data_IF_146607238046
#
_entry.id   IF_146607238046
#
_cell.length_a   1.000
_cell.length_b   1.000
_cell.length_c   1.000
_cell.angle_alpha   90.00
_cell.angle_beta   90.00
_cell.angle_gamma   90.00
#
_symmetry.space_group_name_H-M   'P 1'
#
loop_
_entity.id
_entity.type
_entity.pdbx_description
1 polymer ?
#
# COMPACT_ATOMS: atom_id res chain seq x y z
N UNK A 1 -23.30 -17.49 -19.18
CA UNK A 1 -21.99 -17.99 -17.80
C UNK A 1 -20.79 -17.81 -17.95
N UNK A 2 -19.93 -17.00 -17.35
CA UNK A 2 -18.29 -16.78 -18.05
C UNK A 2 -17.63 -17.61 -17.08
N UNK A 3 -17.31 -18.73 -17.62
CA UNK A 3 -16.15 -19.62 -16.76
C UNK A 3 -15.31 -19.11 -16.58
N UNK A 4 -14.95 -19.12 -15.09
CA UNK A 4 -14.05 -18.43 -14.41
C UNK A 4 -13.12 -19.98 -14.27
N UNK A 5 -12.00 -19.30 -14.72
CA UNK A 5 -10.86 -21.12 -14.83
C UNK A 5 -10.65 -21.22 -13.12
N UNK A 6 -10.41 -22.31 -12.61
CA UNK A 6 -10.52 -22.20 -11.28
C UNK A 6 -8.54 -22.19 -11.27
N UNK A 7 -7.60 -22.25 -12.37
CA UNK A 7 -6.70 -21.73 -12.68
C UNK A 7 -5.99 -20.40 -12.54
N UNK A 8 -7.33 -19.46 -12.70
CA UNK A 8 -6.67 -18.00 -13.43
C UNK A 8 -6.13 -17.19 -11.96
N UNK A 9 -4.48 -17.69 -12.15
CA UNK A 9 -3.69 -17.01 -11.43
C UNK A 9 -3.68 -15.62 -11.82
N UNK A 10 -4.47 -14.34 -11.30
CA UNK A 10 -4.24 -12.64 -11.07
C UNK A 10 -2.89 -12.66 -11.91
N UNK A 11 -2.93 -12.35 -13.08
CA UNK A 11 -1.39 -11.83 -13.67
C UNK A 11 -0.15 -10.93 -12.88
N UNK A 12 -1.10 -9.86 -12.24
CA UNK A 12 -0.37 -9.14 -11.14
C UNK A 12 -0.07 -9.31 -9.90
N UNK A 13 1.35 -9.55 -9.57
CA UNK A 13 1.71 -9.82 -8.25
C UNK A 13 1.13 -8.66 -7.13
N UNK A 14 0.65 -9.42 -5.90
CA UNK A 14 0.55 -8.51 -4.89
C UNK A 14 1.36 -7.49 -4.93
N UNK A 15 2.68 -7.67 -5.24
CA UNK A 15 3.61 -6.53 -4.95
C UNK A 15 3.60 -5.39 -6.06
N UNK A 16 2.90 -5.51 -7.12
CA UNK A 16 2.52 -5.06 -8.37
C UNK A 16 1.21 -4.09 -8.15
N UNK A 17 0.23 -4.90 -7.79
CA UNK A 17 -0.90 -4.09 -7.05
C UNK A 17 -0.47 -3.21 -5.99
N UNK A 18 0.02 -2.93 -4.99
CA UNK A 18 0.54 -2.47 -3.85
C UNK A 18 1.31 -1.06 -4.45
N UNK A 19 2.61 -1.28 -5.62
CA UNK A 19 3.21 -0.02 -6.09
C UNK A 19 1.94 0.40 -7.26
N UNK A 20 1.35 -0.11 -7.66
CA UNK A 20 0.40 0.56 -8.44
C UNK A 20 -0.74 1.77 -8.06
N UNK A 21 -0.90 0.81 -6.53
CA UNK A 21 -1.83 2.17 -5.63
C UNK A 21 -1.10 2.87 -4.94
N UNK A 22 0.18 2.63 -4.73
CA UNK A 22 0.96 3.40 -3.49
C UNK A 22 1.62 4.47 -4.84
N UNK A 23 1.85 4.88 -6.36
CA UNK A 23 1.77 5.62 -7.17
C UNK A 23 1.45 6.72 -7.20
N UNK A 24 -0.31 6.10 -6.66
CA UNK A 24 -0.94 7.28 -6.44
C UNK A 24 -1.02 8.33 -5.58
N UNK A 25 -0.14 8.17 -4.16
CA UNK A 25 -0.33 8.52 -3.26
C UNK A 25 1.26 9.31 -3.06
N UNK A 26 1.97 9.79 -4.11
CA UNK A 26 3.45 9.94 -4.11
C UNK A 26 4.02 10.01 -5.16
N UNK A 27 4.69 11.34 -5.77
CA UNK A 27 5.35 11.02 -6.88
C UNK A 27 7.33 10.83 -6.30
N UNK A 28 6.97 11.02 -5.20
CA UNK A 28 8.67 10.89 -4.48
C UNK A 28 8.88 9.32 -4.18
N UNK A 29 9.99 9.18 -4.34
CA UNK A 29 10.33 7.45 -5.02
C UNK A 29 11.05 7.19 -3.81
N UNK A 30 11.22 7.87 -2.51
CA UNK A 30 11.86 7.45 -1.54
C UNK A 30 10.22 7.17 -0.44
N UNK A 31 9.58 8.25 -0.92
CA UNK A 31 8.41 7.65 0.45
C UNK A 31 7.62 6.52 -0.28
N UNK A 32 7.64 6.39 -2.01
CA UNK A 32 6.72 5.23 -2.44
C UNK A 32 7.16 3.73 -2.01
N UNK A 33 8.46 3.85 -1.86
CA UNK A 33 9.21 2.33 -1.78
C UNK A 33 9.03 2.01 -0.18
N UNK A 34 8.68 3.58 0.77
CA UNK A 34 8.21 3.10 1.99
C UNK A 34 7.34 2.67 2.40
N UNK A 35 5.92 3.54 1.49
CA UNK A 35 4.77 3.02 1.53
C UNK A 35 4.80 1.38 1.19
N UNK A 36 5.40 1.06 0.02
CA UNK A 36 4.94 -0.46 -0.36
C UNK A 36 5.57 -1.25 0.89
N UNK A 37 6.76 -0.95 1.11
CA UNK A 37 7.44 -1.88 1.99
C UNK A 37 6.81 -2.39 3.47
N UNK A 38 5.90 -1.15 4.16
CA UNK A 38 5.19 -1.08 5.15
C UNK A 38 4.29 -1.76 5.07
N UNK A 39 3.47 -1.64 3.78
CA UNK A 39 2.30 -2.72 3.03
C UNK A 39 2.28 -4.22 3.25
N UNK A 40 3.15 -4.12 2.25
CA UNK A 40 3.93 -6.00 2.14
C UNK A 40 4.26 -6.52 3.20
N UNK A 41 4.83 -5.85 4.53
CA UNK A 41 4.83 -6.59 6.34
C UNK A 41 3.30 -6.49 6.50
N UNK A 42 2.84 -5.45 6.34
CA UNK A 42 1.41 -5.84 7.22
C UNK A 42 0.26 -6.77 6.67
N UNK A 43 0.60 -7.04 5.26
CA UNK A 43 0.15 -8.22 4.71
C UNK A 43 0.42 -9.50 4.92
N UNK A 44 1.89 -9.64 5.16
CA UNK A 44 2.43 -11.08 5.72
C UNK A 44 2.39 -11.28 6.88
N UNK A 45 2.18 -9.80 7.85
CA UNK A 45 1.26 -9.96 9.55
C UNK A 45 -0.30 -10.22 9.25
N UNK A 46 -0.71 -10.39 8.19
CA UNK A 46 -2.54 -10.63 8.44
C UNK A 46 -3.02 -11.49 7.39
N UNK A 47 -2.62 -13.11 7.60
CA UNK A 47 -3.07 -13.70 6.49
C UNK A 47 -4.37 -14.20 5.66
N UNK A 48 -5.23 -13.47 7.15
CA UNK A 48 -6.85 -13.65 7.22
C UNK A 48 -7.36 -12.24 5.66
N UNK A 49 -6.21 -11.59 5.61
CA UNK A 49 -6.63 -10.49 4.55
C UNK A 49 -7.07 -11.75 3.20
N UNK A 50 -8.36 -11.36 2.24
CA UNK A 50 -8.80 -12.12 1.30
C UNK A 50 -8.61 -11.09 0.14
N UNK A 51 -7.48 -11.52 -0.70
CA UNK A 51 -7.14 -11.45 -1.81
C UNK A 51 -7.51 -11.50 -3.20
N UNK A 52 -8.95 -12.19 -2.52
CA UNK A 52 -9.81 -12.12 -3.62
C UNK A 52 -9.97 -11.27 -4.71
N UNK A 53 -10.28 -9.89 -3.84
CA UNK A 53 -9.93 -8.63 -4.62
C UNK A 53 -8.79 -7.91 -3.89
N UNK A 54 -7.80 -7.91 -4.31
CA UNK A 54 -6.45 -7.25 -3.70
C UNK A 54 -6.62 -5.46 -3.87
N UNK A 55 -7.37 -5.10 -4.96
CA UNK A 55 -7.47 -3.46 -4.77
C UNK A 55 -8.47 -3.00 -3.82
N UNK A 56 -9.57 -3.63 -3.62
CA UNK A 56 -10.56 -3.07 -2.59
C UNK A 56 -9.85 -3.31 -1.25
N UNK A 57 -9.43 -4.49 -0.88
CA UNK A 57 -8.46 -5.08 0.42
C UNK A 57 -7.30 -4.24 0.74
N UNK A 58 -6.67 -3.73 -0.38
CA UNK A 58 -5.16 -3.43 0.02
C UNK A 58 -5.44 -1.60 0.27
N UNK A 59 -6.03 -1.33 -0.96
CA UNK A 59 -6.59 0.34 -0.84
C UNK A 59 -6.26 0.97 1.00
N UNK A 60 -7.57 0.21 1.54
CA UNK A 60 -7.69 1.01 2.47
C UNK A 60 -5.85 1.36 3.57
N UNK A 61 -5.45 -0.21 3.74
CA UNK A 61 -4.25 -0.13 4.34
C UNK A 61 -2.95 0.52 3.73
N UNK A 62 -2.80 0.73 2.25
CA UNK A 62 -2.17 1.15 1.60
C UNK A 62 -2.33 3.13 2.34
N UNK A 63 -3.79 3.21 2.11
CA UNK A 63 -3.56 4.87 2.47
C UNK A 63 -3.68 4.95 3.91
N UNK A 64 -3.74 4.22 4.87
CA UNK A 64 -3.25 4.25 6.37
C UNK A 64 -1.59 4.39 6.27
N UNK A 65 -0.77 3.65 5.84
CA UNK A 65 0.44 3.97 5.74
C UNK A 65 1.09 5.09 5.11
N UNK A 66 0.34 5.59 4.11
CA UNK A 66 0.75 6.51 3.58
C UNK A 66 0.69 7.90 4.15
N UNK A 67 -1.15 8.07 5.24
CA UNK A 67 -1.37 9.30 6.21
C UNK A 67 -0.33 8.88 7.28
N UNK A 68 0.16 7.71 7.42
CA UNK A 68 0.69 7.65 8.87
C UNK A 68 2.16 8.55 8.21
N UNK A 69 2.78 8.47 7.17
CA UNK A 69 4.22 8.90 6.82
C UNK A 69 4.50 10.39 6.64
N UNK A 70 3.10 10.59 5.90
CA UNK A 70 2.64 12.40 5.85
C UNK A 70 2.48 13.01 7.03
N UNK A 71 1.76 12.61 7.75
CA UNK A 71 1.92 12.73 9.41
C UNK A 71 2.45 12.91 10.12
N UNK A 72 3.72 12.08 10.02
CA UNK A 72 4.94 12.11 10.72
C UNK A 72 5.90 12.83 10.24
N UNK A 73 5.93 13.23 9.11
CA UNK A 73 6.78 14.59 8.81
C UNK A 73 6.43 15.86 8.98
N UNK A 74 5.17 16.16 8.82
CA UNK A 74 4.37 17.21 9.91
C UNK A 74 4.92 18.12 10.61
N UNK A 75 4.66 16.90 11.61
CA UNK A 75 5.24 16.66 12.99
C UNK A 75 6.86 17.10 13.13
N UNK A 76 7.39 16.40 12.10
CA UNK A 76 8.62 16.90 12.45
C UNK A 76 8.94 18.04 12.10
N UNK A 77 8.37 18.44 10.53
CA UNK A 77 8.71 20.11 10.27
C UNK A 77 8.29 20.66 11.22
N UNK A 78 7.50 21.42 12.14
CA UNK A 78 6.59 22.02 12.89
C UNK A 78 7.70 21.97 13.97
N UNK A 79 8.33 20.75 14.89
CA UNK A 79 9.61 21.19 15.03
C UNK A 79 10.78 21.95 15.39
N UNK A 80 11.10 21.56 13.86
CA UNK A 80 12.56 22.33 13.61
C UNK A 80 12.28 23.81 13.30
N UNK A 81 10.85 24.47 12.83
CA UNK A 81 10.74 25.60 13.01
C UNK A 81 10.54 26.50 13.67
N UNK A 82 10.63 25.93 15.47
CA UNK A 82 10.73 26.44 16.39
C UNK A 82 12.35 26.38 17.12
N UNK A 83 12.91 25.87 16.57
CA UNK A 83 14.57 26.25 17.17
C UNK A 83 15.49 27.75 16.47
#
# INVERSE_FOLDING_TARGET
MTNVDPNYFRTDSIREVVTNIAQRFTPVDAARKLIIERTLLIIMDRPELDLGDPVRELLPVIRQVALDHFQVKDRNQVRESHR
#
